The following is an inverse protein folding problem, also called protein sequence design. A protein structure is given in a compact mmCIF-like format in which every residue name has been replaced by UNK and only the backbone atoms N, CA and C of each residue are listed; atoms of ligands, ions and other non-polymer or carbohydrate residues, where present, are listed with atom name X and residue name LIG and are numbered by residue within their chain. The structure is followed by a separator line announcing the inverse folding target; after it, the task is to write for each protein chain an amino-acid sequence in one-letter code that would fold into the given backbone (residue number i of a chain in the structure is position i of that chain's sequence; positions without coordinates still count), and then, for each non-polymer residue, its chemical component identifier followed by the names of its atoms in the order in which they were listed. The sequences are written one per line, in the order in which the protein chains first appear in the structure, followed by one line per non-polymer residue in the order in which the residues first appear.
data_IF_385493403798
#
_entry.id   IF_385493403798
#
_cell.length_a   1.000
_cell.length_b   1.000
_cell.length_c   1.000
_cell.angle_alpha   90.00
_cell.angle_beta   90.00
_cell.angle_gamma   90.00
#
_symmetry.space_group_name_H-M   'P 1'
#
loop_
_entity.id
_entity.type
_entity.pdbx_description
1 polymer ?
#
# COMPACT_ATOMS: atom_id res chain seq x y z
N UNK A 1 10.37 16.17 30.83
CA UNK A 1 10.34 16.17 29.27
C UNK A 1 10.19 15.05 28.54
N UNK A 2 11.35 13.99 28.69
CA UNK A 2 11.61 12.99 27.37
C UNK A 2 10.26 11.77 28.12
N UNK A 3 9.54 11.93 29.60
CA UNK A 3 8.63 10.87 30.14
C UNK A 3 7.33 11.46 29.74
N UNK A 4 7.35 12.51 29.42
CA UNK A 4 5.78 12.94 28.92
C UNK A 4 5.52 12.81 27.69
N UNK A 5 6.43 13.34 26.92
CA UNK A 5 6.66 12.84 25.38
C UNK A 5 6.25 11.09 24.59
N UNK A 6 6.83 10.85 25.80
CA UNK A 6 7.02 9.25 25.37
C UNK A 6 5.26 8.57 25.96
N UNK A 7 4.96 9.04 27.34
CA UNK A 7 3.39 8.77 27.43
C UNK A 7 2.68 9.63 26.91
N UNK A 8 2.62 10.42 26.10
CA UNK A 8 1.31 11.23 24.86
C UNK A 8 1.80 10.25 23.73
N UNK A 9 3.09 9.99 22.98
CA UNK A 9 3.49 9.25 21.68
C UNK A 9 2.19 7.45 22.37
N UNK A 10 2.97 6.97 23.48
CA UNK A 10 1.63 5.32 23.81
C UNK A 10 -0.03 6.27 23.70
N UNK A 11 -0.14 7.00 24.23
CA UNK A 11 -1.73 7.34 24.51
C UNK A 11 -2.11 7.66 23.33
N UNK A 12 -1.14 8.24 22.36
CA UNK A 12 -1.66 8.20 20.84
C UNK A 12 -1.82 7.16 19.89
N UNK A 13 -0.66 6.18 19.99
CA UNK A 13 -0.57 5.28 19.37
C UNK A 13 -1.80 4.38 19.59
N UNK A 14 -2.48 4.06 21.26
CA UNK A 14 -3.35 3.95 21.40
C UNK A 14 -4.75 4.27 21.21
N UNK A 15 -4.56 5.31 20.72
CA UNK A 15 -5.97 6.18 20.36
C UNK A 15 -6.32 6.45 19.05
N UNK A 16 -5.36 6.68 18.32
CA UNK A 16 -5.21 7.07 17.38
C UNK A 16 -4.81 5.13 16.61
N UNK A 17 -5.77 4.96 15.27
CA UNK A 17 -4.97 3.39 15.32
C UNK A 17 -4.34 3.42 13.49
N UNK A 18 -3.17 4.18 13.65
CA UNK A 18 -2.19 4.52 12.76
C UNK A 18 -0.83 3.94 12.63
N UNK A 19 0.00 4.63 11.98
CA UNK A 19 1.44 4.69 11.61
C UNK A 19 2.34 4.98 12.75
N UNK A 20 1.96 5.35 14.35
CA UNK A 20 2.68 5.20 15.36
C UNK A 20 2.34 4.14 15.96
N UNK A 21 1.14 2.90 15.77
CA UNK A 21 1.24 1.65 16.50
C UNK A 21 1.83 0.88 15.38
N UNK A 22 2.33 0.59 14.55
CA UNK A 22 2.95 -0.09 13.73
C UNK A 22 4.44 -0.20 14.30
N UNK A 23 4.82 1.50 14.44
CA UNK A 23 6.39 1.61 14.99
C UNK A 23 6.84 1.39 16.48
N UNK A 24 5.29 1.17 17.47
CA UNK A 24 5.60 0.28 18.41
C UNK A 24 5.66 -0.85 18.76
N UNK A 25 5.32 -1.73 17.78
CA UNK A 25 4.82 -2.97 17.84
C UNK A 25 6.38 -3.58 16.95
N UNK A 26 7.12 -2.78 16.20
CA UNK A 26 7.90 -3.20 15.57
C UNK A 26 9.40 -3.03 16.62
N UNK A 27 9.07 -2.05 17.66
CA UNK A 27 10.03 -1.81 18.42
C UNK A 27 10.11 -2.89 19.22
N UNK A 28 8.74 -3.14 19.49
CA UNK A 28 7.99 -4.78 20.75
C UNK A 28 8.96 -5.77 20.19
N UNK A 29 8.66 -5.82 18.90
CA UNK A 29 9.42 -7.03 18.06
C UNK A 29 10.77 -7.12 18.09
N UNK A 30 11.41 -5.86 17.95
CA UNK A 30 12.69 -6.16 18.16
C UNK A 30 13.42 -6.13 19.46
N UNK A 31 12.74 -5.69 20.52
CA UNK A 31 12.78 -6.00 21.65
C UNK A 31 13.33 -7.40 22.16
N UNK A 32 11.44 -7.93 22.02
CA UNK A 32 11.62 -9.55 22.03
C UNK A 32 12.57 -10.35 21.88
N UNK A 33 12.88 -10.14 20.01
CA UNK A 33 13.52 -11.18 19.23
C UNK A 33 14.70 -10.72 19.68
N UNK A 34 15.50 -10.04 20.02
CA UNK A 34 16.62 -9.61 20.46
C UNK A 34 17.08 -10.16 21.96
N UNK A 35 16.14 -9.96 22.85
CA UNK A 35 16.32 -10.73 24.42
C UNK A 35 15.81 -12.20 24.06
N UNK A 36 14.88 -12.83 23.44
CA UNK A 36 15.02 -14.23 23.07
C UNK A 36 16.21 -14.63 22.93
N UNK A 37 17.16 -14.09 21.49
CA UNK A 37 18.29 -14.31 20.86
C UNK A 37 19.63 -14.53 21.97
N UNK A 38 19.36 -13.60 22.67
CA UNK A 38 20.31 -13.52 23.97
C UNK A 38 20.16 -14.32 24.68
N UNK A 39 18.82 -14.44 25.51
CA UNK A 39 18.73 -15.93 26.57
C UNK A 39 19.14 -17.40 25.46
N UNK A 40 18.81 -17.33 24.35
CA UNK A 40 19.12 -18.27 23.59
C UNK A 40 20.86 -19.04 23.42
N UNK A 41 21.34 -17.77 23.16
CA UNK A 41 22.56 -17.20 23.19
C UNK A 41 23.64 -17.73 24.78
N UNK A 42 23.00 -16.93 25.45
CA UNK A 42 23.60 -17.31 26.84
C UNK A 42 23.39 -18.64 27.11
N UNK A 43 22.51 -19.81 26.93
CA UNK A 43 22.37 -21.12 27.23
C UNK A 43 22.95 -21.81 26.58
N UNK A 44 24.18 -21.77 25.76
CA UNK A 44 25.06 -22.20 24.96
C UNK A 44 26.43 -22.50 25.58
N UNK A 45 26.26 -21.49 26.85
CA UNK A 45 28.09 -21.15 27.69
C UNK A 45 28.93 -20.75 26.72
N UNK A 46 28.74 -20.14 25.93
CA UNK A 46 29.44 -19.34 25.10
C UNK A 46 29.39 -18.20 25.27
N UNK A 47 30.32 -17.50 26.22
CA UNK A 47 30.53 -15.75 26.08
C UNK A 47 31.11 -14.85 25.22
N UNK A 48 31.76 -15.62 24.61
CA UNK A 48 32.71 -14.87 23.64
C UNK A 48 32.03 -13.86 22.43
N UNK A 49 31.09 -14.80 21.79
CA UNK A 49 30.38 -14.27 20.71
C UNK A 49 28.72 -14.19 21.02
N UNK A 50 28.75 -14.09 21.86
CA UNK A 50 27.37 -13.69 22.58
C UNK A 50 26.38 -12.59 22.00
N UNK A 51 26.99 -11.76 21.82
CA UNK A 51 26.18 -9.95 21.41
C UNK A 51 26.12 -10.66 19.76
N UNK A 52 26.42 -11.83 18.92
CA UNK A 52 26.42 -11.70 17.39
C UNK A 52 25.12 -12.34 18.00
N UNK A 53 24.35 -13.17 18.73
CA UNK A 53 23.18 -13.34 18.69
C UNK A 53 22.16 -12.16 18.56
N UNK A 54 21.70 -11.70 19.10
CA UNK A 54 20.92 -10.80 19.85
C UNK A 54 20.82 -9.03 18.33
N UNK A 55 22.59 -8.84 18.10
CA UNK A 55 22.53 -8.28 16.88
C UNK A 55 21.86 -8.63 15.30
N UNK A 56 22.04 -10.12 15.32
CA UNK A 56 21.58 -10.50 13.66
C UNK A 56 19.85 -10.87 14.57
N UNK A 57 19.41 -11.13 15.66
CA UNK A 57 18.07 -10.73 15.36
C UNK A 57 17.63 -8.94 15.40
N UNK A 58 18.05 -8.45 15.34
CA UNK A 58 18.14 -6.87 15.17
C UNK A 58 17.77 -6.81 14.19
N UNK A 59 19.08 -6.73 13.11
CA UNK A 59 18.95 -6.55 11.91
C UNK A 59 18.35 -7.87 10.98
N UNK A 60 17.80 -8.95 11.57
CA UNK A 60 16.66 -9.84 10.42
C UNK A 60 14.88 -9.57 10.81
N UNK A 61 14.70 -8.76 11.92
CA UNK A 61 13.68 -8.55 12.71
C UNK A 61 13.09 -7.15 11.35
N UNK A 62 11.97 -6.80 10.71
CA UNK A 62 11.19 -6.30 9.55
C UNK A 62 9.80 -6.39 9.99
N UNK A 63 9.28 -5.37 9.06
CA UNK A 63 7.70 -4.65 9.60
C UNK A 63 6.86 -6.21 8.60
N UNK A 64 7.44 -6.71 7.53
CA UNK A 64 6.75 -7.27 6.87
C UNK A 64 7.46 -8.66 7.38
N UNK A 65 6.45 -10.03 7.16
CA UNK A 65 7.18 -11.20 7.71
C UNK A 65 7.69 -11.97 6.08
N UNK A 66 6.90 -11.78 5.14
CA UNK A 66 7.70 -12.12 4.11
C UNK A 66 9.22 -11.83 3.51
N UNK A 67 9.30 -10.03 3.53
CA UNK A 67 10.55 -9.06 3.49
C UNK A 67 11.22 -9.96 4.54
N UNK A 68 11.01 -10.18 5.66
CA UNK A 68 11.86 -10.84 6.64
C UNK A 68 12.41 -12.09 6.59
N UNK A 69 11.47 -13.27 5.63
CA UNK A 69 12.15 -14.54 5.50
C UNK A 69 13.07 -14.29 4.47
N UNK A 70 12.80 -13.83 3.51
CA UNK A 70 13.55 -13.94 2.26
C UNK A 70 15.31 -13.06 2.13
N UNK A 71 14.96 -11.79 2.92
CA UNK A 71 15.79 -11.15 3.66
C UNK A 71 16.54 -11.69 4.71
N UNK A 72 16.14 -12.47 5.40
CA UNK A 72 17.25 -13.52 6.50
C UNK A 72 17.74 -14.28 6.23
N UNK A 73 17.07 -15.33 4.94
CA UNK A 73 17.58 -16.06 4.05
C UNK A 73 18.85 -15.56 2.93
N UNK A 74 19.05 -14.41 2.82
CA UNK A 74 20.20 -13.31 2.58
C UNK A 74 21.52 -12.94 2.74
N UNK A 75 19.98 -12.61 4.08
CA UNK A 75 21.37 -12.22 5.65
C UNK A 75 22.13 -13.59 6.13
N UNK A 76 21.30 -14.76 6.18
CA UNK A 76 22.41 -15.67 6.91
C UNK A 76 23.49 -16.29 5.29
N UNK A 77 22.99 -15.91 4.26
CA UNK A 77 24.14 -16.41 2.89
C UNK A 77 24.48 -15.63 2.83
N UNK A 78 24.87 -14.21 3.05
CA UNK A 78 25.70 -13.34 2.86
C UNK A 78 26.81 -13.56 4.09
N UNK A 79 26.07 -13.63 5.77
CA UNK A 79 27.08 -13.89 7.18
C UNK A 79 27.99 -15.50 6.82
N UNK A 80 27.25 -16.39 6.48
CA UNK A 80 28.06 -17.48 5.76
C UNK A 80 29.06 -17.79 4.70
N UNK A 81 28.33 -16.72 3.78
CA UNK A 81 29.91 -16.39 2.59
C UNK A 81 31.24 -15.42 3.27
N UNK A 82 30.96 -14.62 4.02
CA UNK A 82 31.76 -13.79 4.88
C UNK A 82 32.38 -14.79 6.02
N UNK A 83 32.17 -15.67 6.33
CA UNK A 83 32.59 -16.45 7.31
C UNK A 83 33.17 -17.20 6.68
N UNK A 84 33.08 -18.16 5.69
CA UNK A 84 33.69 -19.07 4.88
C UNK A 84 34.78 -18.65 4.50
N UNK A 85 34.53 -17.07 3.78
CA UNK A 85 35.68 -16.52 2.86
C UNK A 85 36.61 -16.01 4.33
N UNK A 86 36.19 -15.60 5.26
CA UNK A 86 37.71 -15.37 6.50
C UNK A 86 38.37 -16.66 6.84
N UNK A 87 37.44 -17.80 6.72
CA UNK A 87 38.03 -18.75 7.73
C UNK A 87 39.13 -19.32 6.57
N UNK A 88 38.85 -19.48 5.35
CA UNK A 88 39.59 -20.01 3.90
C UNK A 88 40.82 -19.16 4.23
N UNK A 89 40.94 -17.93 4.65
CA UNK A 89 42.50 -17.45 4.77
C UNK A 89 43.04 -17.48 5.78
N UNK A 90 42.08 -16.88 6.65
CA UNK A 90 42.42 -17.14 7.97
C UNK A 90 43.36 -18.74 8.87
N UNK A 91 42.70 -19.52 8.33
CA UNK A 91 42.99 -20.95 8.65
C UNK A 91 44.11 -21.53 7.63
N UNK A 92 44.35 -20.83 6.73
CA UNK A 92 46.11 -21.30 5.62
C UNK A 92 46.92 -20.18 6.01
N UNK A 93 46.59 -18.96 5.65
CA UNK A 93 47.50 -17.67 5.58
C UNK A 93 47.91 -16.84 6.41
N UNK A 94 46.82 -17.03 7.65
CA UNK A 94 46.58 -16.40 8.94
C UNK A 94 46.18 -15.26 9.16
N UNK A 95 45.79 -14.19 9.60
CA UNK A 95 45.42 -12.83 9.96
C UNK A 95 46.44 -11.69 9.89
N UNK A 96 46.85 -11.19 8.61
CA UNK A 96 47.91 -10.48 8.42
C UNK A 96 47.30 -9.27 7.38
N UNK A 97 48.06 -8.08 7.75
CA UNK A 97 46.90 -6.84 6.94
C UNK A 97 47.26 -7.31 5.54
N UNK A 98 47.96 -7.65 5.08
CA UNK A 98 47.60 -7.92 3.35
C UNK A 98 46.12 -9.10 3.04
N UNK A 99 46.78 -9.78 4.00
CA UNK A 99 45.36 -10.98 3.82
C UNK A 99 44.05 -10.26 4.51
N UNK A 100 43.87 -9.33 5.46
CA UNK A 100 42.84 -8.59 5.84
C UNK A 100 42.65 -8.19 5.08
N UNK A 101 43.03 -7.06 4.16
CA UNK A 101 42.79 -5.91 2.38
C UNK A 101 42.17 -7.08 1.40
N UNK A 102 43.06 -8.17 1.30
CA UNK A 102 42.41 -8.89 0.54
C UNK A 102 41.52 -9.79 0.36
N UNK A 103 40.63 -9.82 1.90
CA UNK A 103 39.84 -10.74 2.16
C UNK A 103 38.48 -9.62 1.83
N UNK A 104 38.82 -8.75 2.64
CA UNK A 104 37.22 -7.44 2.59
C UNK A 104 37.54 -6.87 0.74
N UNK A 105 38.41 -6.63 0.54
CA UNK A 105 38.28 -6.70 -1.49
C UNK A 105 37.05 -7.77 -2.03
N UNK A 106 37.24 -9.23 -1.74
CA UNK A 106 36.89 -10.22 -2.44
C UNK A 106 35.37 -10.31 -1.80
N UNK A 107 35.17 -9.77 -0.52
CA UNK A 107 33.97 -9.97 -0.03
C UNK A 107 33.36 -8.53 -0.50
N UNK A 108 34.05 -7.38 -0.87
CA UNK A 108 32.96 -6.40 -1.74
C UNK A 108 32.46 -6.49 -2.99
N UNK A 109 33.48 -7.64 -3.19
CA UNK A 109 33.15 -7.88 -4.82
C UNK A 109 32.13 -9.25 -5.10
N UNK A 110 31.96 -10.24 -4.28
CA UNK A 110 30.74 -10.85 -3.50
C UNK A 110 29.74 -10.42 -3.46
N UNK A 111 29.64 -9.37 -2.12
CA UNK A 111 28.38 -8.93 -1.94
C UNK A 111 28.02 -7.80 -2.71
N UNK A 112 28.20 -7.64 -3.88
CA UNK A 112 27.72 -6.97 -5.11
C UNK A 112 26.81 -7.99 -6.31
N UNK A 113 27.40 -9.31 -5.82
CA UNK A 113 25.96 -10.06 -6.37
C UNK A 113 24.60 -10.36 -6.35
N UNK A 114 23.59 -10.14 -7.08
CA UNK A 114 22.45 -9.70 -7.28
C UNK A 114 21.62 -10.74 -6.31
N UNK A 115 22.30 -11.72 -6.08
CA UNK A 115 21.46 -13.04 -4.85
C UNK A 115 21.46 -12.30 -3.57
N UNK A 116 22.27 -11.92 -3.16
CA UNK A 116 22.59 -10.74 -1.97
C UNK A 116 21.60 -9.59 -1.46
N UNK A 117 21.23 -8.70 -2.55
CA UNK A 117 20.78 -7.83 -2.57
C UNK A 117 21.21 -7.44 -1.91
N UNK A 118 19.99 -6.17 -1.11
CA UNK A 118 20.42 -5.36 0.14
C UNK A 118 21.25 -5.58 1.12
N UNK A 119 21.87 -7.38 1.01
CA UNK A 119 22.48 -7.68 2.26
C UNK A 119 23.77 -7.74 1.88
N UNK A 120 24.38 -7.85 1.10
CA UNK A 120 25.44 -7.61 0.46
C UNK A 120 26.63 -7.30 1.50
N UNK A 121 25.84 -6.34 2.10
CA UNK A 121 26.94 -5.61 2.88
C UNK A 121 27.72 -6.50 3.81
N UNK A 122 26.71 -7.12 4.77
CA UNK A 122 27.03 -8.26 5.65
C UNK A 122 28.09 -9.05 5.35
N UNK A 123 28.50 -9.30 4.19
CA UNK A 123 29.61 -10.29 3.73
C UNK A 123 30.72 -9.56 4.40
N UNK A 124 31.85 -8.74 3.68
CA UNK A 124 32.05 -7.86 4.14
C UNK A 124 32.81 -7.36 5.66
N UNK A 125 31.35 -6.99 6.27
CA UNK A 125 31.64 -6.71 7.33
C UNK A 125 32.03 -8.17 8.42
N UNK A 126 31.34 -9.16 8.17
CA UNK A 126 31.38 -10.04 9.17
C UNK A 126 32.61 -11.06 8.54
N UNK A 127 33.37 -10.89 7.20
CA UNK A 127 34.31 -11.80 6.79
C UNK A 127 35.73 -10.57 7.75
N UNK A 128 35.81 -9.27 7.93
CA UNK A 128 36.73 -8.78 8.22
C UNK A 128 36.26 -8.39 9.74
N UNK A 129 35.61 -8.99 10.64
CA UNK A 129 35.32 -8.97 11.86
C UNK A 129 35.81 -10.61 12.12
N UNK A 130 35.81 -11.80 11.80
CA UNK A 130 35.67 -12.86 11.70
C UNK A 130 37.69 -13.15 11.81
N UNK A 131 37.95 -12.39 11.06
CA UNK A 131 39.41 -11.96 10.83
C UNK A 131 40.18 -11.63 11.55
N UNK A 132 39.80 -10.16 11.60
CA UNK A 132 40.33 -9.18 12.57
C UNK A 132 40.58 -9.32 14.56
N UNK A 133 38.94 -10.15 14.81
CA UNK A 133 38.63 -10.80 15.98
C UNK A 133 39.32 -12.27 15.90
N UNK A 134 39.61 -12.74 15.28
CA UNK A 134 40.84 -14.20 15.37
C UNK A 134 40.06 -15.31 15.01
N UNK A 135 38.58 -15.55 15.12
CA UNK A 135 37.71 -16.20 15.10
C UNK A 135 37.69 -16.68 13.89
N UNK A 136 38.14 -16.20 12.94
CA UNK A 136 38.37 -17.19 11.44
C UNK A 136 39.80 -18.06 11.42
N UNK A 137 40.77 -17.95 12.75
CA UNK A 137 41.27 -18.55 12.78
C UNK A 137 41.84 -19.75 13.24
N UNK A 138 40.20 -20.46 13.82
CA UNK A 138 40.08 -21.68 14.76
C UNK A 138 38.67 -22.06 14.00
N UNK A 139 38.82 -23.01 13.64
CA UNK A 139 37.58 -23.65 13.45
C UNK A 139 36.13 -24.08 14.49
N UNK A 140 36.72 -23.76 15.50
CA UNK A 140 35.40 -23.78 16.68
C UNK A 140 35.22 -22.31 16.82
N UNK A 141 35.63 -21.59 16.79
CA UNK A 141 35.35 -20.17 17.10
C UNK A 141 34.27 -19.71 15.70
N UNK A 142 34.83 -19.91 14.42
CA UNK A 142 34.12 -19.39 13.51
C UNK A 142 33.02 -20.71 13.43
N UNK A 143 32.44 -21.97 13.69
CA UNK A 143 31.52 -22.56 14.15
C UNK A 143 30.57 -21.98 15.41
N UNK A 144 31.03 -21.51 16.25
CA UNK A 144 30.13 -20.86 17.35
C UNK A 144 29.56 -19.23 17.00
N UNK A 145 30.49 -18.82 16.19
CA UNK A 145 29.73 -17.44 15.45
C UNK A 145 28.41 -17.98 14.39
N UNK A 146 28.94 -18.94 13.63
CA UNK A 146 27.77 -19.50 12.76
C UNK A 146 26.50 -19.75 13.45
N UNK A 147 26.76 -20.30 14.82
CA UNK A 147 25.93 -20.99 15.48
C UNK A 147 24.85 -19.72 16.50
N UNK A 148 25.62 -18.57 16.77
CA UNK A 148 25.17 -17.68 17.30
C UNK A 148 24.16 -17.01 16.35
N UNK A 149 24.54 -16.80 14.84
CA UNK A 149 23.67 -15.65 14.15
C UNK A 149 23.22 -16.59 13.64
N UNK A 150 23.07 -18.23 13.47
CA UNK A 150 21.70 -19.04 13.58
C UNK A 150 20.74 -18.63 14.74
N UNK A 151 21.40 -18.96 15.55
CA UNK A 151 20.67 -18.78 16.98
C UNK A 151 19.82 -17.11 17.04
N UNK A 152 20.34 -16.27 16.28
CA UNK A 152 19.25 -15.13 16.28
C UNK A 152 18.76 -14.44 15.25
N UNK A 153 18.91 -15.28 14.04
CA UNK A 153 17.81 -15.49 12.64
C UNK A 153 16.79 -16.55 13.00
N UNK A 154 16.96 -17.61 13.71
CA UNK A 154 15.94 -18.21 14.40
C UNK A 154 14.92 -17.70 15.09
N UNK A 155 15.63 -17.10 16.87
CA UNK A 155 14.51 -15.88 17.11
C UNK A 155 13.94 -14.94 16.74
N UNK A 156 14.65 -14.11 15.58
CA UNK A 156 13.79 -12.83 15.27
C UNK A 156 12.84 -13.67 14.00
N UNK A 157 12.86 -14.81 13.50
CA UNK A 157 12.21 -15.50 12.53
C UNK A 157 10.65 -15.89 13.32
N UNK A 158 10.87 -16.62 14.64
CA UNK A 158 10.09 -17.20 15.82
C UNK A 158 8.99 -15.84 16.09
N UNK A 159 9.87 -15.01 16.19
CA UNK A 159 9.32 -13.70 16.75
C UNK A 159 8.39 -12.69 15.52
N UNK A 160 8.89 -12.97 14.75
CA UNK A 160 8.07 -12.49 13.25
C UNK A 160 7.04 -13.16 13.30
N UNK A 161 6.85 -14.62 13.42
CA UNK A 161 6.40 -15.60 12.68
C UNK A 161 4.63 -15.52 13.90
N UNK A 162 4.94 -15.54 15.27
CA UNK A 162 4.25 -15.62 16.46
C UNK A 162 3.32 -14.02 16.55
N UNK A 163 4.41 -12.87 16.59
CA UNK A 163 3.74 -11.78 16.36
C UNK A 163 3.38 -11.14 15.05
N UNK A 164 2.90 -11.77 14.25
CA UNK A 164 2.46 -11.19 13.11
C UNK A 164 1.11 -10.49 13.39
N UNK A 165 1.57 -9.27 13.37
CA UNK A 165 -0.33 -8.45 13.01
C UNK A 165 -1.54 -9.09 12.35
N UNK A 166 -2.23 -8.98 12.69
CA UNK A 166 -3.51 -9.52 12.07
C UNK A 166 -3.24 -8.74 10.35
N UNK A 167 -3.46 -9.36 9.04
CA UNK A 167 -2.91 -8.33 7.93
C UNK A 167 -4.46 -7.79 8.22
N UNK A 168 -3.70 -5.91 8.51
CA UNK A 168 -4.82 -5.38 8.06
C UNK A 168 -4.50 -4.22 7.09
N UNK A 169 -5.88 -4.78 5.83
CA UNK A 169 -5.53 -4.20 4.32
C UNK A 169 -6.06 -2.63 4.75
N UNK A 170 -5.38 -1.89 5.76
CA UNK A 170 -6.00 -0.26 5.82
C UNK A 170 -5.15 0.15 4.53
N UNK A 171 -3.97 -0.11 3.74
CA UNK A 171 -3.65 0.56 2.99
C UNK A 171 -4.40 0.75 1.59
N UNK A 172 -5.27 -1.00 1.08
CA UNK A 172 -5.96 -1.06 0.30
C UNK A 172 -7.31 -0.31 0.41
N UNK A 173 -8.04 -0.72 2.27
CA UNK A 173 -8.90 0.49 2.27
C UNK A 173 -8.72 2.13 2.28
N UNK A 174 -7.95 2.52 2.90
CA UNK A 174 -7.31 4.00 2.98
C UNK A 174 -7.19 4.57 1.12
N UNK A 175 -6.55 3.52 -0.07
CA UNK A 175 -6.77 3.75 -1.43
C UNK A 175 -7.70 4.16 -1.77
N UNK A 176 -8.82 2.82 -1.39
CA UNK A 176 -10.62 3.11 -1.78
C UNK A 176 -11.04 4.36 -1.51
N UNK A 177 -11.01 4.94 -0.18
CA UNK A 177 -11.66 6.01 0.34
C UNK A 177 -10.84 7.16 -0.09
N UNK A 178 -9.87 7.52 -0.41
CA UNK A 178 -9.03 8.22 -0.91
C UNK A 178 -9.41 9.03 -2.57
N UNK A 179 -9.52 7.74 -3.30
CA UNK A 179 -10.22 7.89 -4.52
C UNK A 179 -11.59 7.86 -4.82
N UNK A 180 -12.58 7.76 -3.52
CA UNK A 180 -13.59 7.93 -3.65
C UNK A 180 -14.00 9.48 -3.49
N UNK A 181 -12.96 10.17 -2.40
CA UNK A 181 -13.28 11.48 -1.36
C UNK A 181 -12.73 12.59 -2.72
N UNK A 182 -11.74 11.89 -3.73
CA UNK A 182 -11.20 13.23 -4.54
C UNK A 182 -12.16 12.79 -5.46
N UNK A 183 -13.24 11.41 -5.93
CA UNK A 183 -14.13 11.60 -7.04
C UNK A 183 -15.16 12.79 -6.31
N UNK A 184 -15.33 12.39 -4.87
CA UNK A 184 -16.80 13.52 -4.26
C UNK A 184 -16.31 14.79 -4.77
N UNK A 185 -14.97 15.03 -4.00
CA UNK A 185 -14.63 16.84 -4.27
C UNK A 185 -14.52 17.09 -5.79
N UNK A 186 -14.42 16.27 -6.41
CA UNK A 186 -13.83 16.62 -7.94
C UNK A 186 -15.75 17.40 -8.78
N UNK A 187 -16.34 15.88 -8.34
CA UNK A 187 -17.90 16.22 -8.87
C UNK A 187 -18.99 17.35 -8.33
N UNK A 188 -18.49 17.36 -6.81
CA UNK A 188 -18.93 18.35 -6.09
C UNK A 188 -18.48 19.69 -6.50
N UNK A 189 -17.75 20.03 -7.14
CA UNK A 189 -16.87 21.22 -7.22
C UNK A 189 -17.43 21.54 -8.97
N UNK A 190 -17.69 20.47 -9.93
CA UNK A 190 -18.15 20.69 -11.01
C UNK A 190 -19.49 20.99 -11.00
N UNK A 191 -20.62 20.36 -9.90
CA UNK A 191 -21.79 20.63 -9.77
C UNK A 191 -21.93 22.06 -9.35
N UNK A 192 -21.29 22.65 -8.30
CA UNK A 192 -21.04 24.18 -8.47
C UNK A 192 -20.66 24.91 -9.26
N UNK A 193 -20.17 24.93 -10.10
CA UNK A 193 -19.76 25.50 -10.98
C UNK A 193 -20.57 25.77 -12.25
N UNK A 194 -21.33 24.49 -12.38
CA UNK A 194 -22.01 24.22 -13.83
C UNK A 194 -23.61 24.79 -12.64
N UNK A 195 -23.98 24.95 -11.87
CA UNK A 195 -24.81 25.91 -11.07
C UNK A 195 -24.97 27.44 -10.70
N UNK A 196 -23.51 27.78 -11.05
CA UNK A 196 -23.38 29.37 -11.07
C UNK A 196 -23.25 29.43 -12.42
N UNK A 197 -23.92 28.76 -13.32
CA UNK A 197 -23.67 29.28 -14.93
C UNK A 197 -22.30 29.10 -15.69
N UNK A 198 -22.59 29.38 -16.92
CA UNK A 198 -21.27 29.59 -18.00
C UNK A 198 -20.20 29.95 -16.89
N UNK A 199 -20.21 31.34 -15.82
CA UNK A 199 -18.86 31.94 -15.63
C UNK A 199 -18.57 31.45 -14.05
N UNK A 200 -19.15 30.53 -13.39
CA UNK A 200 -19.18 29.54 -12.37
C UNK A 200 -17.78 28.74 -13.16
N UNK A 201 -17.77 28.27 -14.24
CA UNK A 201 -17.27 27.09 -14.39
C UNK A 201 -15.62 27.08 -14.70
N UNK A 202 -14.69 27.03 -13.95
CA UNK A 202 -13.49 26.38 -13.93
C UNK A 202 -13.08 25.18 -14.43
N UNK A 203 -13.20 25.25 -15.97
CA UNK A 203 -12.86 24.01 -16.86
C UNK A 203 -11.42 23.40 -16.68
N UNK A 204 -10.68 24.26 -16.53
CA UNK A 204 -9.25 24.35 -16.77
C UNK A 204 -8.61 23.76 -14.96
N UNK A 205 -9.17 23.84 -13.54
CA UNK A 205 -8.95 23.66 -12.50
C UNK A 205 -9.73 22.32 -12.88
N UNK A 206 -10.99 21.94 -13.04
CA UNK A 206 -11.58 20.40 -13.46
C UNK A 206 -10.44 19.65 -13.48
N UNK A 207 -10.22 20.36 -15.20
CA UNK A 207 -8.97 19.39 -15.92
C UNK A 207 -7.59 18.76 -15.23
N UNK A 208 -6.92 20.02 -14.55
CA UNK A 208 -6.10 19.63 -13.70
C UNK A 208 -6.29 18.71 -12.48
N UNK A 209 -7.36 18.68 -11.86
CA UNK A 209 -7.98 17.92 -10.96
C UNK A 209 -8.03 16.50 -11.47
N UNK A 210 -8.79 16.15 -12.57
CA UNK A 210 -9.03 14.76 -13.22
C UNK A 210 -7.83 14.43 -13.84
N UNK A 211 -6.93 14.67 -14.35
CA UNK A 211 -5.48 14.22 -14.29
C UNK A 211 -4.71 14.03 -13.00
N UNK A 212 -4.98 14.99 -12.41
CA UNK A 212 -4.70 14.64 -10.94
C UNK A 212 -4.98 12.79 -10.25
N UNK A 213 -6.47 12.38 -10.81
CA UNK A 213 -7.10 11.28 -10.44
C UNK A 213 -5.82 9.73 -10.88
N UNK A 214 -5.60 10.10 -11.93
CA UNK A 214 -4.62 8.63 -12.74
C UNK A 214 -3.99 8.49 -11.78
N UNK A 215 -3.06 9.43 -10.86
CA UNK A 215 -1.75 9.19 -10.17
C UNK A 215 -2.33 8.47 -8.49
N UNK A 216 -3.50 8.73 -8.42
CA UNK A 216 -4.29 7.72 -7.06
C UNK A 216 -5.09 6.50 -7.20
N UNK A 217 -5.37 6.53 -8.78
CA UNK A 217 -5.41 5.48 -9.13
C UNK A 217 -4.66 4.49 -9.21
N UNK A 218 -3.55 4.87 -9.44
CA UNK A 218 -2.10 4.11 -9.59
C UNK A 218 -1.52 3.52 -8.40
N UNK A 219 -1.82 4.42 -7.71
CA UNK A 219 -1.43 4.30 -6.04
C UNK A 219 -2.13 3.05 -5.66
N UNK A 220 -3.36 3.47 -5.57
CA UNK A 220 -4.46 2.54 -4.99
C UNK A 220 -4.45 1.17 -5.73
N UNK A 221 -4.01 0.75 -6.81
CA UNK A 221 -4.22 -0.55 -7.59
C UNK A 221 -2.62 -1.05 -7.03
N UNK A 222 -1.71 -0.28 -6.97
CA UNK A 222 -0.20 -0.67 -6.28
C UNK A 222 -0.65 -1.05 -5.19
N UNK A 223 -1.27 0.04 -4.36
CA UNK A 223 -1.63 -0.94 -2.74
C UNK A 223 -2.39 -2.19 -2.89
N UNK A 224 -3.43 -2.45 -3.59
CA UNK A 224 -4.02 -3.69 -3.26
C UNK A 224 -3.07 -4.87 -3.97
N UNK A 225 -1.99 -4.78 -5.22
CA UNK A 225 -1.19 -5.93 -5.26
C UNK A 225 -0.27 -5.99 -4.36
N UNK A 226 0.63 -5.05 -3.76
CA UNK A 226 1.26 -5.43 -2.79
C UNK A 226 0.51 -5.67 -1.18
N UNK A 227 -0.45 -5.97 -0.45
CA UNK A 227 -1.47 -6.52 -0.02
C UNK A 227 -1.85 -7.94 -0.08
N UNK A 228 -1.82 -8.22 -1.86
CA UNK A 228 -1.79 -9.61 -2.41
C UNK A 228 -0.55 -10.31 -1.91
N UNK A 229 0.31 -9.21 -2.49
CA UNK A 229 1.57 -10.52 -2.56
C UNK A 229 2.07 -10.70 -0.70
N UNK A 230 1.91 -9.53 -0.17
CA UNK A 230 2.29 -10.02 1.75
C UNK A 230 1.09 -11.22 2.23
N UNK A 231 -0.29 -11.51 1.63
CA UNK A 231 -1.09 -11.97 1.98
C UNK A 231 -0.92 -13.23 1.34
N UNK A 232 -0.39 -13.70 -0.18
CA UNK A 232 -0.04 -15.06 -0.40
C UNK A 232 1.29 -15.59 0.24
N UNK A 233 2.28 -14.75 0.51
CA UNK A 233 3.37 -15.27 1.43
C UNK A 233 3.97 -15.73 2.37
N UNK A 234 2.51 -15.11 3.21
CA UNK A 234 2.33 -15.38 4.40
C UNK A 234 2.05 -16.63 5.31
N UNK A 235 3.71 -17.26 6.26
CA UNK A 235 3.47 -18.45 6.37
C UNK A 235 2.44 -18.60 7.70
N UNK A 236 1.79 -18.04 7.91
CA UNK A 236 0.27 -18.67 8.43
C UNK A 236 -0.07 -19.05 7.46
N UNK A 237 -0.29 -19.37 6.44
CA UNK A 237 -1.19 -19.93 5.98
C UNK A 237 -0.83 -21.61 5.52
N UNK A 238 0.16 -21.58 6.00
CA UNK A 238 1.11 -23.09 6.45
C UNK A 238 0.20 -23.69 7.89
N UNK A 239 -0.30 -22.93 8.94
CA UNK A 239 -0.42 -23.36 9.87
C UNK A 239 -1.86 -22.75 10.27
N UNK A 240 -2.57 -22.33 9.68
CA UNK A 240 -4.33 -21.51 9.77
C UNK A 240 -4.75 -21.79 8.06
N UNK A 241 -5.72 -22.98 7.65
CA UNK A 241 -6.23 -22.89 6.21
C UNK A 241 -7.15 -21.95 6.03
N UNK A 242 -7.40 -20.90 7.08
CA UNK A 242 -7.83 -19.51 6.82
C UNK A 242 -7.79 -18.20 6.48
N UNK A 243 -6.82 -17.67 6.20
CA UNK A 243 -7.09 -16.55 5.32
C UNK A 243 -8.20 -16.00 4.49
N UNK A 244 -8.77 -15.55 4.61
CA UNK A 244 -10.16 -15.54 4.16
C UNK A 244 -9.37 -14.09 3.43
N UNK A 245 -9.39 -14.15 2.01
CA UNK A 245 -8.75 -13.19 0.91
C UNK A 245 -10.06 -12.62 0.10
N UNK A 246 -11.40 -12.87 0.44
CA UNK A 246 -12.81 -12.57 -0.35
C UNK A 246 -12.78 -10.94 -0.55
N UNK A 247 -12.53 -10.29 1.01
CA UNK A 247 -12.41 -8.76 0.86
C UNK A 247 -11.15 -8.31 0.23
N UNK A 248 -10.24 -8.59 0.15
CA UNK A 248 -9.17 -7.93 -1.35
C UNK A 248 -10.20 -8.00 -2.75
N UNK A 249 -10.67 -8.79 -2.82
CA UNK A 249 -11.18 -9.07 -4.38
C UNK A 249 -12.50 -7.80 -4.07
N UNK A 250 -12.97 -8.05 -2.96
CA UNK A 250 -13.85 -6.45 -2.47
C UNK A 250 -13.68 -5.07 -2.95
N UNK A 251 -12.43 -4.96 -2.14
CA UNK A 251 -11.16 -3.53 -2.34
C UNK A 251 -10.90 -3.42 -4.00
N UNK A 252 -10.30 -4.33 -4.62
CA UNK A 252 -9.84 -4.54 -5.90
C UNK A 252 -11.42 -4.24 -6.80
N UNK A 253 -12.36 -4.57 -6.73
CA UNK A 253 -13.51 -4.74 -7.58
C UNK A 253 -13.49 -2.99 -6.86
N UNK A 254 -14.19 -2.43 -6.27
CA UNK A 254 -14.10 -0.66 -5.62
C UNK A 254 -13.26 -0.27 -6.31
N UNK A 255 -11.74 -0.70 -6.33
CA UNK A 255 -10.59 0.37 -7.10
C UNK A 255 -10.67 -0.06 -8.67
N UNK A 256 -11.29 -0.65 -9.29
CA UNK A 256 -11.35 -0.60 -10.79
C UNK A 256 -12.58 -0.14 -11.29
N UNK A 257 -14.16 -0.42 -10.16
CA UNK A 257 -15.65 0.88 -10.14
C UNK A 257 -15.06 2.01 -10.46
N UNK A 258 -14.45 2.75 -9.56
CA UNK A 258 -14.10 4.00 -9.32
C UNK A 258 -13.10 4.60 -9.97
N UNK A 259 -12.19 3.45 -10.59
CA UNK A 259 -11.35 3.61 -11.68
C UNK A 259 -12.04 4.55 -12.94
N UNK A 260 -12.85 3.25 -13.31
CA UNK A 260 -13.72 3.98 -14.68
C UNK A 260 -14.69 4.54 -14.60
N UNK A 261 -14.95 4.96 -13.09
CA UNK A 261 -15.61 6.30 -13.08
C UNK A 261 -14.80 7.16 -13.06
N UNK A 262 -13.73 7.48 -12.88
CA UNK A 262 -12.81 8.66 -13.24
C UNK A 262 -12.60 8.61 -14.82
N UNK A 263 -12.51 7.79 -15.76
CA UNK A 263 -12.19 7.93 -17.08
C UNK A 263 -13.99 8.93 -17.26
N UNK A 264 -14.74 8.46 -16.86
CA UNK A 264 -16.66 9.08 -17.25
C UNK A 264 -16.18 10.24 -16.90
N UNK A 265 -15.89 10.42 -15.34
CA UNK A 265 -15.80 12.11 -15.15
C UNK A 265 -14.48 12.98 -15.46
N UNK A 266 -13.70 12.21 -16.12
CA UNK A 266 -12.69 13.02 -16.99
C UNK A 266 -12.90 13.74 -18.05
N UNK A 267 -13.81 12.32 -19.00
CA UNK A 267 -14.52 12.81 -20.42
C UNK A 267 -15.47 13.68 -20.02
N UNK A 268 -16.53 13.69 -18.77
CA UNK A 268 -17.43 14.85 -18.61
C UNK A 268 -16.65 16.30 -18.96
N UNK A 269 -15.91 16.40 -18.23
CA UNK A 269 -14.79 17.46 -18.07
C UNK A 269 -14.26 17.74 -19.05
N UNK A 270 -13.97 17.43 -19.76
CA UNK A 270 -13.03 17.17 -21.25
C UNK A 270 -14.29 17.73 -22.17
N UNK A 271 -15.47 17.09 -21.99
CA UNK A 271 -16.44 17.70 -23.11
C UNK A 271 -17.00 19.11 -22.68
N UNK A 272 -17.10 19.67 -21.26
CA UNK A 272 -17.28 20.45 -20.86
C UNK A 272 -16.40 21.88 -20.94
N UNK A 273 -15.23 21.10 -21.22
CA UNK A 273 -13.70 22.29 -21.15
C UNK A 273 -13.83 22.52 -22.70
N UNK A 274 -14.15 21.56 -23.61
CA UNK A 274 -14.19 21.63 -25.17
C UNK A 274 -15.39 22.89 -25.79
N UNK A 275 -16.37 22.64 -25.05
CA UNK A 275 -17.39 23.55 -25.45
C UNK A 275 -17.41 24.88 -24.92
N UNK A 276 -16.39 25.24 -23.79
CA UNK A 276 -16.02 26.54 -23.39
C UNK A 276 -15.06 27.67 -24.38
N UNK A 277 -14.50 26.57 -25.44
CA UNK A 277 -13.27 27.33 -26.38
C UNK A 277 -14.30 28.05 -27.58
N UNK A 278 -13.71 29.19 -27.65
CA UNK A 278 -15.00 30.09 -28.96
C UNK A 278 -14.44 29.42 -30.20
N UNK A 279 -13.23 28.30 -30.54
CA UNK A 279 -13.25 28.04 -31.97
C UNK A 279 -13.93 26.76 -31.92
N UNK A 280 -14.81 26.04 -31.07
CA UNK A 280 -15.31 24.97 -31.05
C UNK A 280 -16.78 25.06 -31.64
N UNK A 281 -17.05 23.83 -32.96
CA UNK A 281 -18.37 23.86 -33.64
C UNK A 281 -19.80 23.76 -32.32
N UNK A 282 -19.47 23.46 -31.20
CA UNK A 282 -20.28 23.16 -30.52
C UNK A 282 -20.60 24.37 -29.52
N UNK A 283 -21.25 24.93 -29.46
CA UNK A 283 -21.64 26.44 -28.82
C UNK A 283 -21.37 26.13 -27.23
N UNK A 284 -21.62 27.24 -26.62
CA UNK A 284 -21.45 27.37 -24.86
C UNK A 284 -22.70 26.53 -24.31
N UNK A 285 -22.81 25.75 -23.74
CA UNK A 285 -23.54 25.06 -22.92
C UNK A 285 -24.90 25.93 -22.46
N UNK A 286 -26.18 25.15 -22.94
CA UNK A 286 -27.59 26.41 -22.61
C UNK A 286 -27.53 26.39 -21.21
N UNK A 287 -27.75 27.50 -20.26
CA UNK A 287 -28.04 27.36 -18.86
C UNK A 287 -29.39 26.63 -18.24
N UNK A 288 -30.06 26.74 -19.35
CA UNK A 288 -31.07 25.26 -18.80
C UNK A 288 -30.74 24.36 -19.04
N UNK A 289 -29.71 24.10 -19.68
CA UNK A 289 -29.36 22.55 -19.33
C UNK A 289 -28.26 22.42 -18.17
N UNK A 290 -27.26 23.39 -17.84
CA UNK A 290 -26.67 23.47 -16.69
C UNK A 290 -27.65 23.27 -15.52
N UNK A 291 -28.58 24.28 -15.50
CA UNK A 291 -29.55 23.77 -14.39
C UNK A 291 -30.08 22.87 -14.26
N UNK A 292 -30.14 22.10 -15.11
CA UNK A 292 -31.04 20.20 -15.03
C UNK A 292 -29.39 19.61 -14.57
N UNK A 293 -28.44 19.77 -15.29
CA UNK A 293 -26.94 18.89 -14.89
C UNK A 293 -26.34 18.82 -13.85
N UNK A 294 -26.83 20.40 -13.50
CA UNK A 294 -25.97 20.74 -12.13
C UNK A 294 -26.44 19.60 -10.55
N UNK A 295 -27.79 19.43 -10.35
CA UNK A 295 -28.27 18.36 -9.49
C UNK A 295 -28.19 16.71 -9.60
N UNK A 296 -27.78 16.58 -11.15
CA UNK A 296 -27.46 14.97 -10.96
C UNK A 296 -25.87 15.07 -10.93
N UNK A 297 -24.72 15.74 -10.97
CA UNK A 297 -23.44 16.33 -10.55
C UNK A 297 -23.43 15.89 -9.05
N UNK A 298 -24.63 16.97 -8.53
CA UNK A 298 -24.44 16.54 -6.74
C UNK A 298 -24.75 15.19 -6.32
N UNK A 299 -25.35 14.46 -6.88
CA UNK A 299 -26.24 12.95 -6.63
C UNK A 299 -25.11 12.45 -7.20
N UNK A 300 -23.72 12.40 -7.73
CA UNK A 300 -23.07 11.47 -8.16
C UNK A 300 -21.86 12.31 -6.89
N UNK A 301 -21.65 13.10 -6.87
CA UNK A 301 -21.07 13.43 -5.02
C UNK A 301 -21.39 12.98 -4.49
N UNK A 302 -22.50 12.97 -3.96
CA UNK A 302 -23.31 12.18 -2.88
C UNK A 302 -23.14 11.05 -2.98
N UNK A 303 -23.47 10.02 -3.86
CA UNK A 303 -22.84 8.69 -3.86
C UNK A 303 -21.39 8.05 -3.43
N UNK A 304 -20.14 8.86 -4.46
CA UNK A 304 -19.12 9.20 -3.77
C UNK A 304 -18.80 9.34 -2.54
N UNK A 305 -19.69 10.34 -1.99
CA UNK A 305 -19.68 10.14 -0.24
C UNK A 305 -20.56 9.15 0.44
N UNK A 306 -20.99 8.46 -0.44
CA UNK A 306 -21.79 7.13 0.41
C UNK A 306 -20.48 5.84 0.56
N UNK A 307 -19.70 5.64 -0.69
CA UNK A 307 -19.01 4.82 -0.79
C UNK A 307 -17.58 5.18 -0.05
N UNK A 308 -17.50 6.42 0.08
CA UNK A 308 -16.03 6.83 1.32
C UNK A 308 -16.88 6.58 2.59
N UNK A 309 -18.13 6.62 2.88
CA UNK A 309 -18.75 6.37 4.64
C UNK A 309 -18.93 4.58 4.82
N UNK A 310 -18.47 4.14 4.00
CA UNK A 310 -18.79 2.97 3.83
C UNK A 310 -17.31 1.75 4.08
N UNK A 311 -17.45 2.24 5.79
CA UNK A 311 -16.05 2.20 5.92
C UNK A 311 -15.70 0.54 6.55
N UNK A 312 -17.26 -0.45 6.57
CA UNK A 312 -16.97 -1.61 6.78
C UNK A 312 -17.51 -2.56 5.63
N UNK A 313 -17.49 -3.60 5.26
CA UNK A 313 -18.05 -4.13 4.44
C UNK A 313 -19.19 -5.24 4.25
N UNK A 314 -19.20 -5.09 6.10
CA UNK A 314 -20.46 -5.77 6.76
C UNK A 314 -21.27 -5.16 7.15
N UNK A 315 -21.28 -3.29 6.65
CA UNK A 315 -22.27 -3.12 7.55
C UNK A 315 -23.60 -2.59 6.41
N UNK A 316 -24.82 -3.49 6.50
CA UNK A 316 -25.96 -4.02 5.49
C UNK A 316 -26.39 -2.46 5.54
N UNK A 317 -26.32 -1.75 6.42
CA UNK A 317 -27.71 -0.09 6.03
C UNK A 317 -26.81 0.93 5.58
N UNK A 318 -25.14 1.03 5.38
CA UNK A 318 -24.73 2.04 4.50
C UNK A 318 -24.44 1.36 3.13
N UNK A 319 -24.71 -0.28 2.93
CA UNK A 319 -24.92 -0.80 1.81
C UNK A 319 -26.12 -0.57 0.78
N UNK A 320 -26.85 -0.67 1.55
CA UNK A 320 -28.58 -0.43 1.01
C UNK A 320 -28.85 1.16 1.09
N UNK A 321 -28.16 1.78 1.62
CA UNK A 321 -27.99 3.45 1.47
C UNK A 321 -27.51 4.00 0.38
N UNK A 322 -26.28 3.13 -0.61
CA UNK A 322 -25.71 3.66 -1.54
C UNK A 322 -26.22 3.32 -2.73
N UNK A 323 -27.11 1.90 -2.57
CA UNK A 323 -27.66 1.48 -3.27
C UNK A 323 -28.90 2.14 -3.60
N UNK A 324 -30.24 2.39 -2.87
CA UNK A 324 -30.94 4.01 -3.12
C UNK A 324 -30.42 4.86 -3.91
N UNK A 325 -29.17 5.16 -3.03
CA UNK A 325 -28.77 6.49 -3.82
C UNK A 325 -28.54 6.31 -5.05
N UNK A 326 -27.50 4.98 -5.74
CA UNK A 326 -27.13 5.18 -7.14
C UNK A 326 -28.25 5.03 -7.91
N UNK A 327 -29.61 4.21 -7.65
CA UNK A 327 -31.07 3.73 -8.00
C UNK A 327 -31.78 5.37 -8.37
N UNK A 328 -31.47 6.10 -7.45
CA UNK A 328 -31.91 7.42 -7.51
C UNK A 328 -31.48 8.56 -8.44
N UNK A 329 -30.28 8.52 -8.64
CA UNK A 329 -29.54 8.79 -9.52
C UNK A 329 -29.72 8.43 -10.67
N UNK A 330 -29.70 7.12 -11.01
CA UNK A 330 -30.13 6.75 -12.17
C UNK A 330 -31.24 7.22 -12.78
N UNK A 331 -32.30 7.18 -12.29
CA UNK A 331 -33.85 7.32 -12.49
C UNK A 331 -33.77 8.72 -12.38
N UNK A 332 -32.77 9.73 -11.61
CA UNK A 332 -32.62 11.17 -12.10
C UNK A 332 -32.43 11.26 -13.69
N UNK A 333 -31.31 10.61 -13.79
CA UNK A 333 -30.77 10.95 -15.08
C UNK A 333 -31.95 10.47 -16.34
N UNK A 334 -32.52 9.35 -16.00
CA UNK A 334 -33.33 8.66 -17.63
C UNK A 334 -34.75 9.49 -17.26
N UNK A 335 -35.10 10.56 -16.62
CA UNK A 335 -36.17 11.55 -16.05
C UNK A 335 -35.63 12.83 -17.14
N UNK A 336 -34.55 13.38 -16.57
CA UNK A 336 -33.98 14.54 -17.21
C UNK A 336 -33.66 14.45 -19.01
N UNK A 337 -33.38 12.88 -19.20
CA UNK A 337 -32.56 12.35 -20.89
C UNK A 337 -34.60 13.05 -21.60
N UNK A 338 -35.46 12.05 -20.74
CA UNK A 338 -36.70 11.94 -21.47
C UNK A 338 -36.95 13.23 -21.25
N UNK A 339 -36.93 14.30 -20.79
CA UNK A 339 -37.71 15.94 -21.08
C UNK A 339 -36.89 16.57 -21.69
N UNK A 340 -35.80 16.31 -21.82
CA UNK A 340 -34.58 17.38 -22.55
C UNK A 340 -34.98 16.97 -24.15
N UNK A 341 -35.37 15.55 -24.40
CA UNK A 341 -35.24 15.31 -25.82
C UNK A 341 -36.39 15.73 -26.52
N UNK A 342 -35.80 16.62 -27.77
CA UNK A 342 -36.78 17.43 -28.73
C UNK A 342 -36.59 18.41 -28.40
N UNK A 343 -35.54 19.37 -27.32
CA UNK A 343 -35.77 20.56 -26.89
C UNK A 343 -34.97 21.13 -27.68
N UNK A 344 -33.85 20.57 -28.06
CA UNK A 344 -32.27 21.47 -28.76
C UNK A 344 -32.45 20.93 -29.63
N UNK A 345 -31.95 21.34 -30.88
CA UNK A 345 -30.96 21.26 -31.96
C UNK A 345 -30.14 19.72 -31.98
N UNK A 346 -29.85 19.20 -33.41
CA UNK A 346 -29.21 17.65 -33.05
C UNK A 346 -27.74 18.18 -32.51
N UNK A 347 -27.12 19.02 -32.94
CA UNK A 347 -26.01 19.67 -32.69
C UNK A 347 -25.64 19.95 -30.94
N UNK A 348 -26.35 20.30 -30.79
CA UNK A 348 -26.78 20.68 -29.27
C UNK A 348 -26.45 19.39 -28.37
N UNK A 349 -27.77 18.61 -28.91
CA UNK A 349 -28.22 17.65 -28.28
C UNK A 349 -27.13 16.60 -27.95
N UNK A 350 -26.37 16.54 -29.11
CA UNK A 350 -24.96 15.22 -28.91
C UNK A 350 -24.43 15.55 -27.96
N UNK A 351 -24.04 16.96 -27.77
CA UNK A 351 -23.55 17.25 -26.27
C UNK A 351 -23.83 16.63 -24.89
N UNK A 352 -25.38 17.26 -25.53
CA UNK A 352 -26.25 16.97 -24.08
C UNK A 352 -26.17 15.76 -23.39
N UNK A 353 -26.58 14.71 -24.47
CA UNK A 353 -26.47 13.50 -24.28
C UNK A 353 -25.56 12.45 -24.20
N UNK A 354 -24.22 13.07 -24.49
CA UNK A 354 -22.86 12.64 -24.27
C UNK A 354 -22.22 12.70 -22.73
N UNK A 355 -23.10 14.16 -22.11
CA UNK A 355 -22.29 14.40 -20.48
C UNK A 355 -23.38 13.78 -19.85
N UNK A 356 -24.62 13.79 -20.30
CA UNK A 356 -25.76 12.69 -19.60
C UNK A 356 -25.69 11.61 -19.21
N UNK A 357 -24.91 10.55 -20.87
CA UNK A 357 -24.27 9.51 -20.80
C UNK A 357 -23.07 9.18 -19.89
N UNK A 358 -21.96 9.85 -20.00
CA UNK A 358 -21.07 9.92 -18.83
C UNK A 358 -21.24 9.82 -17.26
N UNK A 359 -22.42 10.78 -16.79
CA UNK A 359 -22.95 10.62 -15.62
C UNK A 359 -23.76 9.02 -15.52
N UNK A 360 -24.56 9.11 -16.28
CA UNK A 360 -25.21 7.78 -16.02
C UNK A 360 -23.76 5.95 -16.31
N UNK A 361 -23.00 6.39 -17.08
CA UNK A 361 -21.82 5.82 -16.97
C UNK A 361 -20.89 5.78 -15.32
N UNK A 362 -20.80 6.67 -15.08
CA UNK A 362 -20.40 6.89 -13.69
C UNK A 362 -21.25 6.07 -12.56
N UNK A 363 -22.22 6.02 -12.85
CA UNK A 363 -23.30 5.76 -11.55
C UNK A 363 -23.63 4.45 -12.05
N UNK A 364 -23.36 3.76 -12.81
CA UNK A 364 -23.69 2.27 -13.50
C UNK A 364 -22.21 1.25 -12.76
N UNK A 365 -21.45 2.37 -13.26
CA UNK A 365 -19.96 1.82 -12.66
C UNK A 365 -19.73 1.58 -11.15
N UNK A 366 -19.97 2.46 -10.38
CA UNK A 366 -20.42 2.35 -8.99
C UNK A 366 -21.32 1.17 -8.30
N UNK A 367 -22.70 0.96 -9.18
CA UNK A 367 -23.66 -0.26 -8.82
C UNK A 367 -23.02 -1.37 -9.15
N UNK A 368 -22.44 -1.56 -10.14
CA UNK A 368 -21.39 -3.16 -10.70
C UNK A 368 -20.46 -3.27 -9.61
N UNK A 369 -20.30 -2.35 -9.19
CA UNK A 369 -18.68 -2.32 -8.01
C UNK A 369 -19.47 -2.93 -6.92
N UNK A 370 -20.44 -2.45 -6.29
CA UNK A 370 -21.58 -2.42 -5.50
C UNK A 370 -21.99 -3.94 -5.32
N UNK A 371 -22.55 -4.43 -6.23
CA UNK A 371 -23.37 -5.86 -7.03
C UNK A 371 -21.83 -6.57 -6.62
N UNK A 372 -21.17 -6.28 -7.47
CA UNK A 372 -19.92 -7.72 -7.46
C UNK A 372 -19.58 -8.03 -5.54
N UNK A 373 -19.40 -6.94 -4.95
CA UNK A 373 -19.36 -6.92 -3.88
C UNK A 373 -20.01 -7.71 -2.77
N UNK A 374 -21.26 -7.71 -3.03
CA UNK A 374 -22.49 -8.01 -2.20
C UNK A 374 -23.07 -9.43 -2.66
N UNK A 375 -21.80 -9.61 -3.82
CA UNK A 375 -22.34 -11.15 -4.28
C UNK A 375 -21.07 -12.12 -3.25
N UNK A 376 -19.57 -11.51 -3.35
CA UNK A 376 -18.86 -12.19 -3.13
C UNK A 376 -18.70 -12.51 -1.50
N UNK A 377 -19.67 -11.95 -0.83
CA UNK A 377 -19.79 -11.44 0.61
C UNK A 377 -20.69 -12.70 1.14
N UNK A 378 -21.19 -13.40 0.82
CA UNK A 378 -22.10 -14.58 0.83
C UNK A 378 -21.63 -15.82 0.95
#
# INVERSE_FOLDING_TARGET
MIGEGLREALRRAYRRRGYERERVVLILRSVLASTLAYLAGASTGETSLLGFAPFTALLVVRPSVYGSVLQSGRYVAAVLAGAVLAGAVGLTVGAHTPSFALVVLVALIVGQVRFFGGQGLQLPIVAAFALAGGTASNAEDLGALLAMVGIGAAAALVVNIVLVPTIRFRDAENAVLDLADELCFLTGEISKGVRDGVDGMDTRRWSELAEGLDSTVRNALESVRRQEDRARLNPRRLVSRRIDLSWLDVFRSWIHALSRSSHHVRSLVGTLRANMTEENRFRVPDESFLRELAPLLEQVSEVFAAVRDQQEPENRAASERLSALVERALKGVDERRARMRGRWDDDRWTVYSSLLTDTERVLAEVHQGYETTAHDGV
#
